data_IF_011117852901
#
_entry.id   IF_011117852901
#
_cell.length_a   1.000
_cell.length_b   1.000
_cell.length_c   1.000
_cell.angle_alpha   90.00
_cell.angle_beta   90.00
_cell.angle_gamma   90.00
#
_symmetry.space_group_name_H-M   'P 1'
#
loop_
_entity.id
_entity.type
_entity.pdbx_description
1 polymer ?
#
# COMPACT_ATOMS: atom_id res chain seq x y z
N UNK A 1 1.06 4.90 12.50
CA UNK A 1 0.88 5.54 14.11
C UNK A 1 1.04 5.79 14.87
N UNK A 2 0.75 6.56 16.10
CA UNK A 2 1.80 6.63 17.82
C UNK A 2 0.95 5.42 18.13
N UNK A 3 -0.25 4.58 18.09
CA UNK A 3 -1.09 3.60 19.09
C UNK A 3 -0.24 2.08 18.46
N UNK A 4 0.08 1.87 17.18
CA UNK A 4 0.85 0.88 16.50
C UNK A 4 2.19 0.82 16.91
N UNK A 5 2.49 1.95 17.09
CA UNK A 5 4.14 2.40 17.06
C UNK A 5 4.61 1.57 18.62
N UNK A 6 2.93 2.18 19.72
CA UNK A 6 3.24 1.43 21.07
C UNK A 6 3.16 -0.32 20.61
N UNK A 7 2.66 -0.47 20.11
CA UNK A 7 2.37 -2.00 19.89
C UNK A 7 3.69 -2.77 19.71
N UNK A 8 4.24 -2.07 18.57
CA UNK A 8 5.37 -2.31 18.35
C UNK A 8 6.65 -2.62 18.79
N UNK A 9 6.57 -1.54 19.76
CA UNK A 9 7.72 -1.45 20.88
C UNK A 9 7.70 -2.35 21.93
N UNK A 10 6.16 -3.18 22.28
CA UNK A 10 5.74 -4.11 22.77
C UNK A 10 6.40 -5.12 22.48
N UNK A 11 6.83 -5.71 21.13
CA UNK A 11 7.28 -6.99 20.78
C UNK A 11 9.01 -7.31 21.18
N UNK A 12 9.35 -8.33 21.51
CA UNK A 12 10.25 -8.70 22.01
C UNK A 12 11.28 -8.55 20.60
N UNK A 13 10.81 -8.80 19.77
CA UNK A 13 11.62 -8.97 17.95
C UNK A 13 12.35 -7.33 17.84
N UNK A 14 11.59 -6.07 18.47
CA UNK A 14 11.82 -4.51 18.51
C UNK A 14 12.97 -4.02 18.81
N UNK A 15 14.14 -4.03 18.16
CA UNK A 15 15.39 -3.10 17.97
C UNK A 15 15.26 -1.72 18.01
N UNK A 16 14.78 -1.13 19.74
CA UNK A 16 14.91 0.39 19.18
C UNK A 16 16.59 0.90 18.98
N UNK A 17 16.39 1.99 18.51
CA UNK A 17 17.62 2.66 17.79
C UNK A 17 18.47 3.60 19.05
N UNK A 18 19.36 3.08 18.91
CA UNK A 18 20.20 3.90 20.35
C UNK A 18 20.56 4.95 19.89
N UNK A 19 20.86 6.01 20.74
CA UNK A 19 20.71 7.18 20.62
C UNK A 19 22.46 7.99 19.60
N UNK A 20 22.96 7.05 20.06
CA UNK A 20 24.26 6.86 19.22
C UNK A 20 24.00 6.81 17.48
N UNK A 21 23.03 6.36 16.87
CA UNK A 21 23.01 6.21 15.79
C UNK A 21 22.11 7.20 15.20
N UNK A 22 22.61 8.75 14.97
CA UNK A 22 22.24 9.88 14.43
C UNK A 22 21.81 9.87 12.84
N UNK A 23 22.46 8.93 12.18
CA UNK A 23 22.42 9.11 10.86
C UNK A 23 21.04 7.96 10.79
N UNK A 24 20.56 7.28 11.53
CA UNK A 24 19.12 6.76 11.52
C UNK A 24 18.25 7.93 11.90
N UNK A 25 18.12 8.12 12.80
CA UNK A 25 16.97 9.23 13.37
C UNK A 25 17.21 10.10 12.59
N UNK A 26 18.00 10.95 11.56
CA UNK A 26 17.71 12.01 10.32
C UNK A 26 17.03 11.37 9.53
N UNK A 27 16.90 9.84 8.81
CA UNK A 27 16.30 9.25 8.44
C UNK A 27 14.54 9.49 9.08
N UNK A 28 14.64 9.23 10.06
CA UNK A 28 13.36 8.96 10.33
C UNK A 28 12.90 7.84 11.02
N UNK A 29 13.85 6.54 11.05
CA UNK A 29 13.76 5.63 11.51
C UNK A 29 14.09 5.60 13.17
N UNK A 30 12.77 5.19 13.43
CA UNK A 30 12.91 4.57 15.20
C UNK A 30 13.30 3.34 15.68
N UNK A 31 13.57 2.32 14.52
CA UNK A 31 14.19 0.85 15.13
C UNK A 31 14.29 -0.06 14.64
N UNK A 32 14.68 -1.27 14.35
CA UNK A 32 14.24 -2.19 13.47
C UNK A 32 13.74 -3.59 14.13
N UNK A 33 12.26 -4.20 13.78
CA UNK A 33 11.80 -5.54 13.85
C UNK A 33 11.43 -6.14 12.66
N UNK A 34 11.55 -7.84 12.88
CA UNK A 34 11.17 -8.03 11.91
C UNK A 34 11.80 -7.86 10.20
N UNK A 35 12.74 -7.48 10.84
CA UNK A 35 14.08 -7.07 9.22
C UNK A 35 13.97 -6.35 8.66
N UNK A 36 13.01 -5.32 9.50
CA UNK A 36 12.64 -4.13 8.80
C UNK A 36 12.90 -2.74 9.45
N UNK A 37 13.56 -1.69 8.76
CA UNK A 37 12.85 -0.38 8.89
C UNK A 37 11.88 -0.02 9.53
N UNK A 38 11.60 0.17 11.33
CA UNK A 38 10.36 0.91 11.18
C UNK A 38 10.62 2.52 11.14
N UNK A 39 9.73 3.50 10.63
CA UNK A 39 9.27 4.53 10.54
C UNK A 39 8.22 5.37 11.05
N UNK A 40 8.23 6.19 12.04
CA UNK A 40 7.08 6.67 12.87
C UNK A 40 6.93 7.92 12.09
N UNK A 41 5.60 8.05 11.81
CA UNK A 41 5.16 9.11 11.00
C UNK A 41 3.53 9.60 11.62
N UNK A 42 3.64 10.80 11.41
CA UNK A 42 2.13 11.83 11.68
C UNK A 42 0.65 10.88 11.01
N UNK A 43 -0.24 10.86 11.61
CA UNK A 43 -1.56 10.01 10.93
C UNK A 43 -1.66 11.30 9.86
N UNK A 44 -1.36 12.43 9.78
CA UNK A 44 -2.03 12.66 8.35
C UNK A 44 -1.12 12.44 7.01
N UNK A 45 0.14 11.74 7.14
CA UNK A 45 0.64 11.44 6.30
C UNK A 45 0.42 9.88 5.73
N UNK A 46 -0.75 9.38 6.38
CA UNK A 46 -1.41 7.75 6.15
C UNK A 46 -3.40 8.49 6.04
N UNK A 47 -3.79 7.69 4.83
CA UNK A 47 -5.05 7.86 5.29
C UNK A 47 -6.08 7.46 6.74
N UNK A 48 -7.13 8.19 6.67
CA UNK A 48 -8.08 8.18 7.76
C UNK A 48 -8.23 6.24 8.42
N UNK A 49 -8.00 5.49 7.26
CA UNK A 49 -8.77 4.56 7.34
C UNK A 49 -7.60 3.08 7.61
N UNK A 50 -6.46 3.75 7.75
CA UNK A 50 -4.97 3.18 7.73
C UNK A 50 -4.50 2.82 9.07
N UNK A 51 -4.09 2.12 9.29
CA UNK A 51 -2.84 1.75 10.41
C UNK A 51 -1.25 2.22 10.42
N UNK A 52 -1.23 0.93 9.82
CA UNK A 52 0.16 1.16 9.03
C UNK A 52 0.51 0.90 7.46
N UNK A 53 1.80 1.04 7.33
CA UNK A 53 1.70 0.50 5.97
C UNK A 53 3.40 -0.29 5.63
N UNK A 54 3.71 -1.16 5.20
CA UNK A 54 4.75 -1.86 4.91
C UNK A 54 5.01 -2.08 3.72
N UNK A 55 6.35 -1.71 3.11
CA UNK A 55 6.40 -1.77 1.64
C UNK A 55 8.17 -2.11 1.51
N UNK A 56 8.37 -2.90 0.99
CA UNK A 56 9.61 -3.15 -0.08
C UNK A 56 10.32 -1.86 -0.66
N UNK A 57 11.35 -2.01 -0.78
CA UNK A 57 11.93 -0.97 -1.53
C UNK A 57 11.55 -0.71 -3.18
N UNK A 58 12.10 -1.79 -3.57
CA UNK A 58 11.74 -2.35 -5.12
C UNK A 58 10.47 -2.67 -5.22
N UNK A 59 9.39 -2.38 -4.63
CA UNK A 59 7.67 -2.01 -5.15
C UNK A 59 7.20 -0.54 -5.24
N UNK A 60 8.42 0.41 -4.89
CA UNK A 60 8.20 1.63 -5.21
C UNK A 60 9.36 2.36 -5.81
N UNK A 61 8.31 3.50 -6.60
CA UNK A 61 9.51 4.03 -7.60
C UNK A 61 9.11 5.45 -7.64
N UNK A 62 10.06 6.56 -7.20
CA UNK A 62 9.99 7.83 -6.97
C UNK A 62 10.92 8.47 -7.90
N UNK A 63 10.56 8.19 -9.33
CA UNK A 63 11.43 9.59 -10.32
C UNK A 63 11.59 10.78 -10.15
N UNK A 64 12.53 11.50 -10.12
CA UNK A 64 12.17 13.20 -9.69
C UNK A 64 12.27 13.44 -11.11
N UNK A 65 11.81 14.44 -11.44
CA UNK A 65 12.13 14.91 -12.95
C UNK A 65 12.58 16.28 -12.83
N UNK A 66 12.73 17.33 -11.64
CA UNK A 66 13.19 18.77 -11.02
C UNK A 66 13.58 18.66 -10.26
N UNK A 67 14.43 18.64 -9.44
CA UNK A 67 14.85 19.27 -7.79
C UNK A 67 15.91 20.21 -8.53
N UNK A 68 15.31 21.46 -8.31
CA UNK A 68 16.28 22.76 -8.78
C UNK A 68 15.86 23.62 -7.62
N UNK A 69 17.18 24.68 -7.34
CA UNK A 69 16.78 25.81 -6.22
C UNK A 69 17.56 26.87 -6.90
N UNK A 70 16.80 27.80 -6.64
CA UNK A 70 17.57 29.19 -7.29
C UNK A 70 17.90 30.08 -6.24
N UNK A 71 18.81 30.96 -6.21
CA UNK A 71 18.48 32.09 -5.11
C UNK A 71 18.86 33.48 -6.42
N UNK A 72 17.65 33.88 -5.86
CA UNK A 72 17.63 35.39 -6.48
C UNK A 72 18.09 36.41 -5.53
N UNK A 73 19.01 37.40 -6.11
CA UNK A 73 19.72 38.63 -5.30
C UNK A 73 19.03 39.62 -5.65
N UNK A 74 18.07 40.67 -4.77
CA UNK A 74 17.80 41.84 -4.97
C UNK A 74 16.50 41.90 -6.01
N UNK A 75 15.52 41.19 -5.59
CA UNK A 75 14.64 40.58 -7.09
C UNK A 75 13.66 41.80 -6.79
N UNK A 76 13.03 42.55 -7.98
CA UNK A 76 12.01 43.58 -7.98
C UNK A 76 11.42 43.53 -6.75
N UNK A 77 10.71 44.11 -5.95
CA UNK A 77 9.72 44.14 -5.23
C UNK A 77 10.17 43.99 -3.39
N UNK A 78 11.53 43.02 -3.30
CA UNK A 78 11.64 42.34 -2.30
C UNK A 78 13.02 42.93 -1.89
N UNK A 79 12.99 43.26 -0.50
CA UNK A 79 14.71 43.84 -0.23
C UNK A 79 15.28 42.47 0.95
N UNK A 80 16.15 41.93 -0.08
CA UNK A 80 17.28 41.11 0.31
C UNK A 80 16.60 39.72 -0.79
N UNK A 81 17.23 38.81 -0.44
CA UNK A 81 17.29 37.74 -1.48
C UNK A 81 15.79 36.49 -0.78
N UNK A 82 15.86 36.18 -2.61
CA UNK A 82 14.93 35.05 -2.85
C UNK A 82 14.79 33.96 -3.29
N UNK A 83 14.87 32.91 -2.28
CA UNK A 83 14.73 31.47 -2.72
C UNK A 83 13.60 30.83 -3.50
N UNK A 84 13.82 30.39 -4.44
CA UNK A 84 12.87 29.53 -5.28
C UNK A 84 12.85 27.92 -5.28
N UNK A 85 12.53 26.98 -4.84
CA UNK A 85 12.50 26.07 -5.12
C UNK A 85 11.37 25.13 -5.85
N UNK A 86 11.76 24.27 -6.74
CA UNK A 86 10.79 23.03 -7.52
C UNK A 86 11.42 22.03 -7.34
N UNK A 87 10.21 21.40 -7.28
CA UNK A 87 10.04 19.62 -6.79
C UNK A 87 9.19 19.24 -7.82
N UNK A 88 9.96 18.23 -8.90
CA UNK A 88 8.70 17.78 -9.57
C UNK A 88 9.14 16.40 -9.69
N UNK A 89 8.07 15.52 -8.55
CA UNK A 89 8.32 13.82 -8.80
C UNK A 89 6.83 13.44 -8.77
N UNK A 90 7.16 12.14 -9.21
CA UNK A 90 5.69 11.35 -8.78
C UNK A 90 6.18 9.74 -7.89
N UNK A 91 4.88 8.97 -7.39
CA UNK A 91 5.10 8.02 -6.80
C UNK A 91 4.31 6.45 -7.43
N UNK A 92 4.96 5.64 -7.76
CA UNK A 92 4.60 4.84 -8.37
C UNK A 92 4.48 3.80 -7.63
N UNK A 93 3.91 2.55 -7.33
CA UNK A 93 3.77 1.03 -7.05
C UNK A 93 3.89 0.81 -8.35
N UNK A 94 4.99 -0.67 -8.54
CA UNK A 94 5.37 -1.24 -9.90
C UNK A 94 4.42 -2.68 -9.76
N UNK A 95 3.58 -2.97 -10.71
CA UNK A 95 2.27 -3.93 -10.73
C UNK A 95 2.80 -5.29 -10.87
N UNK A 96 4.05 -5.46 -11.57
CA UNK A 96 4.66 -6.49 -11.38
C UNK A 96 5.14 -6.97 -9.67
N UNK A 97 5.69 -6.00 -8.86
CA UNK A 97 5.69 -5.86 -7.48
C UNK A 97 4.80 -5.50 -6.57
N UNK A 98 3.74 -5.26 -6.83
CA UNK A 98 2.68 -4.98 -5.72
C UNK A 98 2.42 -5.28 -4.83
N UNK A 99 2.55 -6.98 -4.70
CA UNK A 99 2.82 -7.56 -3.54
C UNK A 99 3.85 -7.33 -2.53
N UNK A 100 4.76 -6.17 -3.16
CA UNK A 100 5.64 -5.97 -1.68
C UNK A 100 5.26 -4.93 -1.18
N UNK A 101 3.97 -4.33 -1.35
CA UNK A 101 3.44 -3.14 -0.50
C UNK A 101 1.74 -3.99 0.35
N UNK A 102 1.82 -3.58 1.25
CA UNK A 102 0.64 -3.97 2.55
C UNK A 102 0.33 -3.20 3.13
N UNK A 103 -1.02 -2.67 3.01
CA UNK A 103 -1.26 -2.28 4.17
C UNK A 103 -2.38 -2.35 5.30
N UNK A 104 -2.22 -1.93 6.39
CA UNK A 104 -3.30 -2.68 7.30
C UNK A 104 -4.30 -1.46 7.58
N UNK A 105 -5.74 -2.14 6.73
CA UNK A 105 -6.98 -1.02 6.94
C UNK A 105 -8.14 -1.12 8.19
N UNK A 106 -8.93 -0.37 8.26
CA UNK A 106 -9.86 -0.96 8.98
C UNK A 106 -11.08 -1.62 8.27
N UNK A 107 -11.34 -3.01 9.49
CA UNK A 107 -12.26 -4.04 8.86
C UNK A 107 -13.67 -3.10 8.10
N UNK A 108 -14.03 -2.07 8.72
CA UNK A 108 -15.58 -1.59 8.67
C UNK A 108 -15.15 -0.67 6.98
N UNK A 109 -14.26 -0.14 6.82
CA UNK A 109 -13.57 0.10 5.13
C UNK A 109 -13.03 -0.66 4.11
N UNK A 110 -13.18 -2.12 4.81
CA UNK A 110 -13.25 -3.41 3.58
C UNK A 110 -14.71 -3.96 2.78
N UNK A 111 -14.23 -4.13 1.65
CA UNK A 111 -15.61 -5.07 0.70
C UNK A 111 -15.51 -6.23 1.57
N UNK A 112 -16.64 -6.89 1.81
CA UNK A 112 -17.03 -8.17 2.42
C UNK A 112 -16.38 -9.21 0.94
N UNK A 113 -15.89 -9.93 1.52
CA UNK A 113 -15.36 -11.34 0.43
C UNK A 113 -16.56 -11.98 0.00
N UNK A 114 -16.33 -12.36 -1.54
CA UNK A 114 -17.75 -12.63 -2.25
C UNK A 114 -17.31 -14.33 -1.69
N UNK A 115 -18.73 -14.74 -1.90
CA UNK A 115 -18.93 -15.86 -1.56
C UNK A 115 -19.50 -16.50 -3.07
N UNK A 116 -18.36 -18.14 -2.84
CA UNK A 116 -18.59 -18.95 -4.05
C UNK A 116 -19.32 -20.33 -3.93
N UNK A 117 -20.35 -20.60 -4.73
CA UNK A 117 -20.92 -21.64 -4.76
C UNK A 117 -21.06 -22.32 -6.23
N UNK A 118 -21.25 -23.36 -6.51
CA UNK A 118 -21.44 -24.36 -7.35
C UNK A 118 -21.08 -23.54 -8.44
N UNK A 119 -19.78 -22.69 -8.82
CA UNK A 119 -19.39 -22.07 -9.55
C UNK A 119 -19.92 -20.65 -9.70
N UNK A 120 -20.77 -20.24 -9.29
CA UNK A 120 -21.08 -19.00 -9.36
C UNK A 120 -20.84 -18.02 -7.59
N UNK A 121 -20.55 -17.24 -8.18
CA UNK A 121 -19.76 -15.97 -7.63
C UNK A 121 -21.29 -14.57 -7.22
N UNK A 122 -21.30 -14.38 -5.82
CA UNK A 122 -22.30 -13.47 -5.03
C UNK A 122 -21.36 -12.59 -4.16
N UNK A 123 -21.50 -11.44 -4.72
CA UNK A 123 -20.70 -10.25 -3.90
C UNK A 123 -21.22 -8.89 -4.12
N UNK A 124 -21.82 -7.84 -3.00
CA UNK A 124 -21.69 -6.52 -3.65
C UNK A 124 -20.49 -5.71 -3.91
N UNK A 125 -20.46 -5.28 -5.32
CA UNK A 125 -19.47 -4.73 -6.02
C UNK A 125 -18.79 -5.29 -7.15
N UNK A 126 -17.61 -4.94 -7.68
CA UNK A 126 -16.62 -5.08 -8.68
C UNK A 126 -16.25 -6.38 -8.75
N UNK A 127 -16.50 -7.34 -9.02
CA UNK A 127 -15.61 -8.67 -8.85
C UNK A 127 -14.97 -9.28 -9.65
N UNK A 128 -13.47 -9.44 -9.76
CA UNK A 128 -12.35 -9.99 -10.44
C UNK A 128 -12.23 -10.96 -9.33
N UNK A 129 -12.09 -12.75 -10.91
CA UNK A 129 -11.35 -13.80 -10.49
C UNK A 129 -10.73 -14.26 -11.52
N UNK A 130 -10.20 -15.15 -10.82
CA UNK A 130 -8.81 -16.36 -11.61
C UNK A 130 -9.48 -17.76 -12.02
N UNK A 131 -9.19 -18.87 -12.73
CA UNK A 131 -9.60 -20.03 -12.54
C UNK A 131 -8.80 -21.18 -12.84
N UNK A 132 -7.23 -20.50 -12.79
CA UNK A 132 -6.02 -20.88 -12.53
C UNK A 132 -5.21 -21.11 -11.22
N UNK A 133 -5.77 -20.93 -9.77
CA UNK A 133 -5.46 -20.63 -8.79
C UNK A 133 -4.46 -19.97 -8.30
N UNK A 134 -4.21 -18.98 -9.15
CA UNK A 134 -3.47 -17.42 -9.03
C UNK A 134 -4.30 -16.62 -8.22
N UNK A 135 -3.84 -15.72 -7.88
CA UNK A 135 -4.22 -14.45 -6.93
C UNK A 135 -4.89 -13.46 -7.92
N UNK A 136 -6.07 -13.13 -7.99
CA UNK A 136 -7.04 -12.40 -9.03
C UNK A 136 -6.70 -10.75 -8.68
N UNK A 137 -6.11 -10.56 -8.02
CA UNK A 137 -5.43 -8.88 -7.19
C UNK A 137 -4.16 -8.98 -8.15
N UNK A 138 -2.72 -9.84 -8.46
CA UNK A 138 -1.99 -9.59 -8.39
C UNK A 138 -1.89 -10.63 -10.76
N UNK A 139 -2.97 -11.18 -10.89
CA UNK A 139 -2.87 -12.13 -11.82
C UNK A 139 -3.08 -11.12 -13.03
N UNK A 140 -2.46 -11.65 -13.85
CA UNK A 140 -2.59 -11.13 -15.50
C UNK A 140 -3.95 -11.50 -16.01
N UNK A 141 -4.06 -12.79 -15.62
CA UNK A 141 -5.45 -13.67 -15.70
C UNK A 141 -6.69 -13.92 -15.25
N UNK A 142 -6.73 -12.40 -14.52
CA UNK A 142 -7.68 -12.10 -13.94
C UNK A 142 -8.87 -11.56 -14.61
N UNK A 143 -9.78 -11.98 -14.51
CA UNK A 143 -11.46 -11.33 -15.45
C UNK A 143 -12.28 -10.79 -14.58
N UNK A 144 -12.87 -9.93 -15.07
CA UNK A 144 -13.93 -9.16 -14.75
C UNK A 144 -15.16 -10.59 -14.64
N UNK A 145 -15.74 -10.74 -13.00
CA UNK A 145 -17.01 -11.56 -13.14
C UNK A 145 -18.40 -10.71 -13.72
N UNK A 146 -19.37 -11.39 -14.73
CA UNK A 146 -20.80 -10.55 -15.37
C UNK A 146 -21.49 -11.73 -14.09
N UNK A 147 -22.76 -11.11 -12.99
CA UNK A 147 -23.67 -11.65 -12.38
C UNK A 147 -24.10 -13.01 -13.24
N UNK A 148 -24.45 -13.81 -12.15
CA UNK A 148 -25.36 -14.95 -13.33
C UNK A 148 -24.30 -16.02 -13.68
N UNK A 149 -23.07 -15.84 -14.37
CA UNK A 149 -22.10 -16.77 -15.04
C UNK A 149 -21.81 -17.72 -14.37
N UNK A 150 -21.61 -18.99 -14.65
CA UNK A 150 -21.21 -20.24 -14.02
C UNK A 150 -20.01 -20.56 -14.52
N UNK A 151 -19.09 -20.58 -13.26
CA UNK A 151 -17.62 -20.69 -13.63
C UNK A 151 -17.08 -22.11 -13.24
N UNK A 152 -16.03 -22.61 -14.13
CA UNK A 152 -15.86 -23.84 -14.04
C UNK A 152 -14.31 -24.12 -14.14
N UNK A 153 -13.59 -24.40 -12.92
CA UNK A 153 -12.49 -23.83 -12.70
C UNK A 153 -11.28 -24.98 -13.77
N UNK A 154 -10.22 -24.63 -13.41
CA UNK A 154 -8.75 -25.31 -14.58
C UNK A 154 -8.89 -26.82 -13.60
N UNK A 155 -8.77 -27.86 -14.62
CA UNK A 155 -8.99 -29.48 -13.70
C UNK A 155 -7.21 -29.30 -12.45
N UNK A 156 -8.10 -29.04 -11.32
CA UNK A 156 -6.90 -29.47 -9.93
C UNK A 156 -6.77 -27.93 -9.78
N UNK A 157 -7.40 -27.02 -10.12
CA UNK A 157 -7.49 -25.32 -9.59
C UNK A 157 -9.25 -25.23 -8.86
N UNK A 158 -8.47 -24.24 -7.73
CA UNK A 158 -9.68 -23.51 -7.45
C UNK A 158 -10.48 -22.18 -7.98
N UNK A 159 -11.16 -22.03 -8.17
CA UNK A 159 -11.58 -20.50 -8.42
C UNK A 159 -11.12 -19.50 -7.33
N UNK A 160 -10.56 -18.49 -7.45
CA UNK A 160 -10.16 -17.55 -6.47
C UNK A 160 -11.15 -15.59 -7.11
N UNK A 161 -11.43 -15.55 -6.09
CA UNK A 161 -12.21 -14.45 -6.29
C UNK A 161 -11.96 -13.20 -5.26
N UNK A 162 -12.11 -12.10 -5.43
CA UNK A 162 -12.40 -10.61 -4.11
C UNK A 162 -13.49 -9.95 -5.18
N UNK A 163 -13.47 -8.69 -4.17
CA UNK A 163 -14.77 -7.89 -4.71
C UNK A 163 -14.07 -6.46 -4.26
N UNK A 164 -14.16 -5.68 -4.79
CA UNK A 164 -14.55 -4.15 -5.05
C UNK A 164 -15.40 -3.16 -4.77
N UNK A 165 -16.36 -2.73 -4.18
CA UNK A 165 -17.36 -1.86 -3.38
C UNK A 165 -16.83 -0.27 -3.69
N UNK A 166 -17.80 0.36 -4.10
CA UNK A 166 -16.61 1.86 -4.48
C UNK A 166 -16.91 2.73 -2.74
N UNK A 167 -15.69 3.12 -2.90
CA UNK A 167 -15.41 3.88 -1.45
C UNK A 167 -14.46 2.80 -0.75
N UNK A 168 -14.79 1.52 -0.87
CA UNK A 168 -13.76 0.84 0.00
C UNK A 168 -12.64 -0.19 -0.66
N UNK A 169 -11.68 -0.29 0.33
CA UNK A 169 -11.03 -1.06 -0.03
C UNK A 169 -11.41 -2.49 -0.42
N UNK A 170 -10.65 -2.72 -1.24
CA UNK A 170 -10.65 -4.67 -1.97
C UNK A 170 -10.86 -5.81 -0.65
N UNK A 171 -11.84 -6.81 -0.61
CA UNK A 171 -12.20 -7.54 -0.14
C UNK A 171 -11.29 -8.45 0.32
N UNK A 172 -10.56 -9.45 1.02
CA UNK A 172 -10.11 -10.56 0.75
C UNK A 172 -10.19 -11.28 -0.25
N UNK A 173 -9.56 -12.54 -0.67
CA UNK A 173 -9.73 -13.33 -1.29
C UNK A 173 -10.93 -14.47 -0.96
N UNK A 174 -11.48 -14.79 -1.54
CA UNK A 174 -12.17 -15.85 -1.49
C UNK A 174 -11.77 -17.03 -2.16
N UNK A 175 -11.66 -18.30 -1.67
CA UNK A 175 -11.66 -19.44 -2.50
C UNK A 175 -13.09 -20.49 -2.76
N UNK A 176 -13.33 -21.06 -3.85
CA UNK A 176 -14.22 -22.39 -3.88
C UNK A 176 -14.22 -23.09 -5.02
#
# INVERSE_FOLDING_TARGET
TSEMYKLVCTSDEFAGVDVLARQSIAKGVCGEGFGMNVVRVPKSYLPEDVYFLVAHKDAVLMPYKIADAKVHEDPVGVSGALIEGRHYYDAYVLGAKCGGVYALVDEDCRSSAPTISQGKITAFGKVRYTLDGSDPRYSDSAKDYVAGTVLTPETGCKIRAYCVQSGAYPSEVAEG
#
